data_IF_265418296491
#
_entry.id   IF_265418296491
#
_cell.length_a   1.000
_cell.length_b   1.000
_cell.length_c   1.000
_cell.angle_alpha   90.00
_cell.angle_beta   90.00
_cell.angle_gamma   90.00
#
_symmetry.space_group_name_H-M   'P 1'
#
loop_
_entity.id
_entity.type
_entity.pdbx_description
1 polymer ?
#
# COMPACT_ATOMS: atom_id res chain seq x y z
N UNK A 1 130.73 41.80 -46.83
CA UNK A 1 131.78 42.06 -46.24
C UNK A 1 131.74 42.38 -44.94
N UNK A 2 133.17 42.52 -44.21
CA UNK A 2 134.63 42.14 -44.78
C UNK A 2 135.06 40.96 -44.16
N UNK A 3 135.54 40.25 -45.18
CA UNK A 3 136.88 39.42 -45.10
C UNK A 3 137.91 40.20 -45.17
N UNK A 4 139.57 39.85 -44.84
CA UNK A 4 140.33 38.54 -44.29
C UNK A 4 141.13 38.52 -43.05
N UNK A 5 141.56 37.00 -42.91
CA UNK A 5 142.44 36.41 -43.39
C UNK A 5 143.80 37.66 -43.28
N UNK A 6 145.17 36.63 -43.17
CA UNK A 6 145.88 35.70 -42.49
C UNK A 6 146.38 35.75 -41.53
N UNK A 7 147.69 35.00 -40.67
CA UNK A 7 147.94 33.92 -41.46
C UNK A 7 149.06 33.18 -40.06
N UNK A 8 150.29 32.70 -39.44
CA UNK A 8 150.81 31.86 -39.11
C UNK A 8 152.12 32.19 -38.43
N UNK A 9 152.58 31.69 -37.43
CA UNK A 9 154.08 30.66 -37.00
C UNK A 9 155.08 32.71 -36.92
N UNK A 10 155.55 32.47 -35.97
CA UNK A 10 156.70 31.78 -35.25
C UNK A 10 157.46 32.57 -33.92
N UNK A 11 158.11 31.32 -32.74
CA UNK A 11 158.36 31.71 -31.97
C UNK A 11 157.76 32.78 -30.72
N UNK A 12 157.89 33.53 -29.27
CA UNK A 12 159.34 32.26 -28.91
C UNK A 12 159.08 32.03 -27.68
N UNK A 13 159.65 30.60 -26.70
CA UNK A 13 158.97 30.16 -25.40
C UNK A 13 159.97 30.97 -24.51
N UNK A 14 159.18 31.70 -23.73
CA UNK A 14 159.85 32.20 -21.82
C UNK A 14 159.52 32.38 -20.81
N UNK A 15 157.59 32.30 -21.05
CA UNK A 15 157.29 32.72 -19.42
C UNK A 15 156.18 31.38 -18.84
N UNK A 16 156.76 30.40 -19.12
CA UNK A 16 155.99 29.11 -18.66
C UNK A 16 155.93 28.50 -17.54
N UNK A 17 156.21 28.96 -16.45
CA UNK A 17 157.15 28.75 -15.04
C UNK A 17 156.41 28.76 -14.08
N UNK A 18 155.67 29.62 -13.66
CA UNK A 18 154.83 30.91 -12.47
C UNK A 18 153.35 30.96 -12.49
N UNK A 19 152.96 29.82 -12.97
CA UNK A 19 150.98 30.43 -12.83
C UNK A 19 150.54 28.45 -12.96
N UNK A 20 150.78 27.96 -12.19
CA UNK A 20 150.56 26.28 -12.11
C UNK A 20 150.55 26.26 -10.42
N UNK A 21 150.46 27.03 -9.69
CA UNK A 21 150.66 26.52 -7.83
C UNK A 21 149.07 27.16 -7.31
N UNK A 22 148.27 27.45 -7.74
CA UNK A 22 146.69 28.65 -7.39
C UNK A 22 145.66 28.63 -8.12
N UNK A 23 145.40 27.38 -8.72
CA UNK A 23 144.13 26.83 -8.89
C UNK A 23 143.80 25.51 -8.33
N UNK A 24 144.58 24.40 -8.18
CA UNK A 24 144.50 23.30 -7.20
C UNK A 24 143.63 23.61 -6.09
N UNK A 25 143.65 24.80 -5.16
CA UNK A 25 143.10 25.09 -3.49
C UNK A 25 142.03 25.52 -4.51
N UNK A 26 140.93 25.96 -5.23
CA UNK A 26 139.64 26.48 -5.12
C UNK A 26 138.80 25.23 -5.53
N UNK A 27 139.07 24.32 -6.39
CA UNK A 27 138.14 23.54 -6.53
C UNK A 27 138.16 22.23 -5.34
N UNK A 28 138.79 22.21 -4.45
CA UNK A 28 138.76 21.44 -3.29
C UNK A 28 137.91 21.75 -2.32
N UNK A 29 137.46 23.33 -2.52
CA UNK A 29 136.31 23.65 -1.62
C UNK A 29 134.71 24.16 -1.96
N UNK A 30 134.71 24.00 -3.77
CA UNK A 30 133.32 23.92 -3.99
C UNK A 30 132.95 22.93 -3.70
N UNK A 31 133.81 22.02 -4.13
CA UNK A 31 133.57 20.04 -4.13
C UNK A 31 132.83 19.61 -3.18
N UNK A 32 133.28 20.20 -1.93
CA UNK A 32 133.17 19.18 -0.90
C UNK A 32 131.43 20.15 -0.68
N UNK A 33 131.04 21.27 -0.66
CA UNK A 33 129.80 22.51 -0.63
C UNK A 33 128.80 21.74 -1.50
N UNK A 34 129.50 21.06 -2.83
CA UNK A 34 128.00 20.68 -3.37
C UNK A 34 128.04 19.20 -3.03
N UNK A 35 129.16 18.30 -2.66
CA UNK A 35 128.35 16.95 -2.32
C UNK A 35 127.57 16.79 -0.90
N UNK A 36 127.88 17.92 0.10
CA UNK A 36 127.22 18.28 1.10
C UNK A 36 125.84 18.66 0.32
N UNK A 37 125.29 19.57 0.10
CA UNK A 37 124.00 20.00 -0.87
C UNK A 37 123.63 18.99 -1.85
N UNK A 38 124.25 18.25 -2.38
CA UNK A 38 123.70 16.97 -2.91
C UNK A 38 123.21 16.14 -1.88
N UNK A 39 124.10 15.46 -1.01
CA UNK A 39 123.44 14.87 -0.02
C UNK A 39 122.30 15.13 0.85
N UNK A 40 122.20 16.18 1.50
CA UNK A 40 121.53 16.66 1.92
C UNK A 40 120.10 16.65 1.32
N UNK A 41 119.97 17.37 -0.21
CA UNK A 41 119.32 16.93 -1.39
C UNK A 41 118.21 15.66 -1.42
N UNK A 42 119.33 14.39 -1.70
CA UNK A 42 119.14 13.23 -1.65
C UNK A 42 118.35 12.56 -0.68
N UNK A 43 118.90 13.07 0.43
CA UNK A 43 118.16 12.64 1.83
C UNK A 43 116.27 13.43 2.11
N UNK A 44 116.87 14.83 1.36
CA UNK A 44 115.55 15.49 1.56
C UNK A 44 114.63 15.00 0.83
N UNK A 45 114.72 14.31 -0.62
CA UNK A 45 113.91 13.64 -1.52
C UNK A 45 113.80 12.34 -1.26
N UNK A 46 114.12 11.73 -0.20
CA UNK A 46 114.25 10.15 -0.01
C UNK A 46 113.46 10.16 1.41
N UNK A 47 113.27 10.97 2.04
CA UNK A 47 112.13 11.51 2.90
C UNK A 47 111.03 12.23 2.46
N UNK A 48 111.53 13.01 1.19
CA UNK A 48 109.64 13.31 0.79
C UNK A 48 109.58 11.90 0.27
N UNK A 49 109.76 11.24 -0.57
CA UNK A 49 109.57 10.14 -1.53
C UNK A 49 108.79 9.00 -0.21
N UNK A 50 109.43 8.71 1.11
CA UNK A 50 108.96 8.00 1.99
C UNK A 50 107.96 8.31 2.79
N UNK A 51 107.69 9.95 3.13
CA UNK A 51 106.47 10.68 4.14
C UNK A 51 105.25 10.33 2.52
N UNK A 52 105.53 10.52 1.57
CA UNK A 52 104.88 10.07 0.10
C UNK A 52 104.47 8.66 0.47
N UNK A 53 105.19 8.09 0.37
CA UNK A 53 104.74 6.26 0.54
C UNK A 53 103.73 5.68 1.88
N UNK A 54 104.39 6.48 2.85
CA UNK A 54 103.34 6.55 4.06
C UNK A 54 102.07 7.21 3.42
N UNK A 55 102.01 8.02 3.37
CA UNK A 55 100.64 8.80 3.37
C UNK A 55 99.85 8.24 1.81
N UNK A 56 100.32 7.62 0.84
CA UNK A 56 99.79 6.74 -0.15
C UNK A 56 99.21 5.39 0.24
N UNK A 57 99.97 4.82 1.23
CA UNK A 57 99.53 3.60 2.27
C UNK A 57 98.01 3.88 3.57
N UNK A 58 98.15 5.04 4.03
CA UNK A 58 97.14 5.55 4.47
C UNK A 58 95.97 5.97 3.41
N UNK A 59 96.14 6.28 2.62
CA UNK A 59 95.35 6.46 1.57
C UNK A 59 94.30 4.78 0.52
N UNK A 60 95.46 4.34 0.68
CA UNK A 60 95.24 3.03 0.35
C UNK A 60 94.15 2.36 1.18
N UNK A 61 94.71 2.23 2.44
CA UNK A 61 93.90 1.68 3.76
C UNK A 61 92.41 2.43 3.83
N UNK A 62 92.43 3.76 3.91
CA UNK A 62 91.42 4.82 4.22
C UNK A 62 90.30 4.33 3.07
N UNK A 63 90.77 4.39 1.38
CA UNK A 63 90.34 3.68 0.33
C UNK A 63 89.49 2.61 0.59
N UNK A 64 90.19 1.47 0.92
CA UNK A 64 89.68 0.05 1.63
C UNK A 64 88.41 -0.11 2.51
N UNK A 65 89.00 0.77 3.53
CA UNK A 65 87.90 1.46 4.66
C UNK A 65 86.69 1.90 4.29
N UNK A 66 86.96 2.61 3.18
CA UNK A 66 85.80 3.41 2.73
C UNK A 66 85.02 2.21 1.95
N UNK A 67 85.42 1.48 0.45
CA UNK A 67 84.97 0.35 0.42
C UNK A 67 84.49 -0.68 0.57
N UNK A 68 85.19 -1.35 1.57
CA UNK A 68 84.54 -1.96 2.55
C UNK A 68 82.69 -1.26 3.39
N UNK A 69 83.26 0.19 4.02
CA UNK A 69 81.75 0.52 4.07
C UNK A 69 80.62 0.16 3.36
N UNK A 70 81.10 0.70 1.88
CA UNK A 70 80.41 1.51 0.94
C UNK A 70 79.37 0.27 0.45
N UNK A 71 80.40 -1.51 0.49
CA UNK A 71 80.18 -2.46 0.26
C UNK A 71 78.45 -2.62 1.11
N UNK A 72 78.85 -2.53 2.73
CA UNK A 72 78.12 -2.86 3.56
C UNK A 72 76.95 -2.13 3.42
N UNK A 73 76.97 -0.88 2.98
CA UNK A 73 75.92 0.07 3.11
C UNK A 73 75.01 -0.39 2.10
N UNK A 74 75.51 -0.42 0.69
CA UNK A 74 74.86 -1.31 -0.22
C UNK A 74 73.90 -2.11 0.18
N UNK A 75 74.89 -3.15 0.66
CA UNK A 75 74.20 -4.64 0.99
C UNK A 75 72.72 -4.62 2.40
N UNK A 76 73.11 -3.14 2.85
CA UNK A 76 72.35 -2.96 3.57
C UNK A 76 71.11 -2.14 2.62
N UNK A 77 70.86 -1.22 2.10
CA UNK A 77 69.99 -0.66 1.35
C UNK A 77 69.12 -1.44 0.47
N UNK A 78 69.84 -3.11 -0.24
CA UNK A 78 69.52 -3.55 -1.37
C UNK A 78 68.91 -4.63 -0.19
N UNK A 79 68.89 -5.11 1.02
CA UNK A 79 68.32 -5.41 1.66
C UNK A 79 66.69 -4.81 2.17
N UNK A 80 67.25 -3.82 2.65
CA UNK A 80 66.21 -2.84 2.58
C UNK A 80 64.88 -2.89 1.79
N UNK A 81 65.06 -2.51 0.79
CA UNK A 81 64.50 -2.28 -1.04
C UNK A 81 63.80 -3.64 -0.62
N UNK A 82 64.29 -4.71 -0.58
CA UNK A 82 63.80 -5.90 -0.82
C UNK A 82 62.18 -6.40 0.53
N UNK A 83 62.73 -5.91 1.50
CA UNK A 83 61.51 -6.20 2.48
C UNK A 83 60.72 -4.87 2.62
N UNK A 84 60.70 -3.69 2.33
CA UNK A 84 60.10 -2.68 1.79
C UNK A 84 59.23 -3.45 0.75
N UNK A 85 59.62 -3.33 -0.55
CA UNK A 85 58.89 -4.65 -1.65
C UNK A 85 57.82 -5.78 -1.48
N UNK A 86 58.36 -6.91 -0.60
CA UNK A 86 57.54 -7.25 0.07
C UNK A 86 56.67 -6.91 0.93
N UNK A 87 56.68 -6.07 1.89
CA UNK A 87 55.93 -5.42 2.63
C UNK A 87 54.98 -5.03 2.34
N UNK A 88 55.03 -4.20 0.84
CA UNK A 88 54.58 -3.43 0.03
C UNK A 88 53.21 -4.40 -0.59
N UNK A 89 53.64 -5.56 -1.46
CA UNK A 89 53.36 -6.39 -1.70
C UNK A 89 52.23 -7.22 -1.04
N UNK A 90 52.26 -7.55 0.07
CA UNK A 90 51.91 -8.10 0.94
C UNK A 90 50.20 -7.37 1.75
N UNK A 91 50.87 -6.36 1.74
CA UNK A 91 49.71 -4.84 2.41
C UNK A 91 49.15 -4.21 0.75
N UNK A 92 49.54 -4.67 -0.38
CA UNK A 92 48.69 -4.47 -1.11
C UNK A 92 47.55 -5.26 -1.84
N UNK A 93 48.22 -7.18 -1.66
CA UNK A 93 47.04 -8.55 -1.73
C UNK A 93 46.30 -8.20 -0.41
N UNK A 94 46.59 -7.60 0.78
CA UNK A 94 45.34 -7.38 2.00
C UNK A 94 43.96 -5.68 1.74
N UNK A 95 44.79 -5.03 0.95
CA UNK A 95 43.51 -3.98 0.62
C UNK A 95 42.74 -4.87 -0.52
N UNK A 96 43.51 -5.30 -1.22
CA UNK A 96 42.47 -6.00 -2.77
C UNK A 96 41.75 -6.98 -2.05
N UNK A 97 42.10 -7.87 -0.50
CA UNK A 97 41.15 -9.05 -0.01
C UNK A 97 40.42 -7.84 0.62
N UNK A 98 40.28 -6.61 1.31
CA UNK A 98 39.51 -5.96 1.99
C UNK A 98 38.11 -5.38 0.87
N UNK A 99 38.92 -4.58 -0.55
CA UNK A 99 38.39 -3.73 -1.24
C UNK A 99 37.12 -4.83 -2.03
N UNK A 100 37.63 -6.03 -1.93
CA UNK A 100 36.15 -7.65 -2.69
C UNK A 100 35.56 -7.80 -1.68
N UNK A 101 35.77 -7.55 -0.50
CA UNK A 101 34.97 -8.13 0.85
C UNK A 101 33.89 -7.28 1.13
N UNK A 102 34.43 -5.73 0.93
CA UNK A 102 33.58 -4.62 0.84
C UNK A 102 32.26 -4.49 0.19
N UNK A 103 32.91 -4.75 -1.30
CA UNK A 103 32.30 -4.68 -2.11
C UNK A 103 31.05 -5.68 -2.35
N UNK A 104 31.39 -7.21 -2.31
CA UNK A 104 30.22 -8.23 -1.94
C UNK A 104 29.25 -7.78 -0.28
N UNK A 105 29.86 -7.25 0.07
CA UNK A 105 29.04 -6.60 1.72
C UNK A 105 28.21 -5.87 1.13
N UNK A 106 28.26 -4.75 0.42
CA UNK A 106 27.52 -3.87 0.18
C UNK A 106 26.77 -4.40 -1.44
N UNK A 107 27.11 -5.18 -1.92
CA UNK A 107 25.98 -6.20 -3.03
C UNK A 107 24.90 -7.00 -2.21
N UNK A 108 25.25 -7.35 -1.12
CA UNK A 108 24.84 -8.13 -0.51
C UNK A 108 23.66 -7.35 0.26
N UNK A 109 23.94 -6.38 1.20
CA UNK A 109 23.06 -5.39 1.60
C UNK A 109 22.09 -4.31 0.78
N UNK A 110 22.33 -4.39 -0.57
CA UNK A 110 21.85 -4.19 -1.91
C UNK A 110 20.55 -5.21 -1.98
N UNK A 111 21.51 -6.28 -2.35
CA UNK A 111 19.92 -7.42 -2.67
C UNK A 111 19.11 -7.35 -1.37
N UNK A 112 19.38 -7.34 -0.20
CA UNK A 112 18.85 -7.79 0.91
C UNK A 112 17.89 -6.27 1.55
N UNK A 113 18.24 -5.24 0.71
CA UNK A 113 17.63 -3.66 0.99
C UNK A 113 16.49 -4.22 0.15
N UNK A 114 16.29 -4.58 -1.68
CA UNK A 114 15.57 -5.11 -2.39
C UNK A 114 14.48 -5.65 -2.00
N UNK A 115 15.09 -6.97 -1.55
CA UNK A 115 13.81 -7.66 -1.37
C UNK A 115 13.13 -7.82 0.24
N UNK A 116 13.49 -6.48 0.97
CA UNK A 116 12.86 -6.46 2.28
C UNK A 116 12.17 -5.04 1.52
N UNK A 117 12.07 -4.30 0.77
CA UNK A 117 11.34 -3.29 -0.01
C UNK A 117 10.13 -4.09 -1.22
N UNK A 118 10.76 -5.29 -1.42
CA UNK A 118 10.03 -6.02 -2.18
C UNK A 118 8.50 -6.99 -0.84
N UNK A 119 9.08 -7.14 -0.13
CA UNK A 119 8.22 -7.87 1.26
C UNK A 119 7.29 -6.89 1.80
N UNK A 120 7.66 -5.38 1.86
CA UNK A 120 7.50 -4.82 2.76
C UNK A 120 5.67 -4.30 1.84
N UNK A 121 6.17 -4.70 0.21
CA UNK A 121 4.86 -4.17 -0.75
C UNK A 121 4.38 -4.97 -0.73
N UNK A 122 4.47 -6.13 -0.56
CA UNK A 122 3.65 -7.79 -0.54
C UNK A 122 2.50 -7.41 0.64
N UNK A 123 3.11 -7.01 1.84
CA UNK A 123 2.86 -7.34 3.04
C UNK A 123 1.50 -6.12 3.12
N UNK A 124 1.91 -5.12 2.72
CA UNK A 124 0.85 -4.17 2.51
C UNK A 124 -0.23 -3.95 1.92
N UNK A 125 0.02 -5.34 0.34
CA UNK A 125 -0.81 -5.30 -0.05
C UNK A 125 -1.99 -6.06 0.76
N UNK A 126 -1.43 -7.05 0.97
CA UNK A 126 -2.18 -8.43 1.92
C UNK A 126 -2.77 -7.51 3.13
N UNK A 127 -1.92 -6.91 3.71
CA UNK A 127 -2.90 -6.33 5.03
C UNK A 127 -4.01 -5.30 4.12
N UNK A 128 -3.78 -4.43 3.53
CA UNK A 128 -4.51 -3.78 2.93
C UNK A 128 -5.88 -4.53 2.17
N UNK A 129 -5.73 -5.82 2.07
CA UNK A 129 -6.04 -6.74 1.26
C UNK A 129 -7.33 -7.76 2.74
N UNK A 130 -6.94 -7.71 3.22
CA UNK A 130 -7.33 -8.39 4.35
C UNK A 130 -8.11 -7.53 5.93
N UNK A 131 -7.67 -6.14 5.71
CA UNK A 131 -8.49 -5.10 6.32
C UNK A 131 -9.89 -4.90 6.17
N UNK A 132 -10.83 -5.40 7.28
CA UNK A 132 -12.23 -5.54 7.31
C UNK A 132 -12.73 -4.14 8.31
N UNK A 133 -12.14 -2.63 7.89
CA UNK A 133 -11.88 -1.73 7.98
C UNK A 133 -13.47 -0.85 7.51
N UNK A 134 -14.70 -1.04 8.23
CA UNK A 134 -16.35 -0.20 7.71
C UNK A 134 -15.39 1.18 7.46
N UNK A 135 -16.35 1.58 6.37
CA UNK A 135 -16.33 3.11 5.89
C UNK A 135 -17.07 3.64 6.39
N UNK A 136 -18.14 3.05 6.88
CA UNK A 136 -19.64 3.92 7.85
C UNK A 136 -19.19 2.98 9.11
N UNK A 137 -19.64 3.67 10.16
CA UNK A 137 -20.05 2.98 11.64
C UNK A 137 -21.42 2.48 11.07
N UNK A 138 -21.75 1.76 12.20
CA UNK A 138 -23.35 0.89 12.29
C UNK A 138 -23.90 1.47 12.73
N UNK A 139 -23.37 2.60 13.47
CA UNK A 139 -24.68 4.01 13.97
C UNK A 139 -25.01 4.58 12.69
N UNK A 140 -23.78 5.02 11.47
CA UNK A 140 -24.70 5.67 10.67
C UNK A 140 -25.23 4.97 9.42
N UNK A 141 -24.85 3.72 9.48
CA UNK A 141 -25.81 2.84 8.61
C UNK A 141 -27.39 2.91 9.13
N UNK A 142 -27.56 2.34 10.43
CA UNK A 142 -28.70 2.69 11.33
C UNK A 142 -29.38 4.32 11.20
N UNK A 143 -28.95 4.84 10.84
CA UNK A 143 -28.86 6.32 10.47
C UNK A 143 -30.08 6.39 9.27
N UNK A 144 -29.15 5.94 8.25
CA UNK A 144 -29.52 6.45 6.82
C UNK A 144 -30.83 5.35 6.68
N UNK A 145 -31.00 4.08 7.53
CA UNK A 145 -32.52 3.13 6.98
C UNK A 145 -33.56 4.20 8.38
N UNK A 146 -33.43 4.53 9.40
CA UNK A 146 -34.27 5.16 9.56
C UNK A 146 -34.53 6.12 9.03
N UNK A 147 -33.78 6.68 8.30
CA UNK A 147 -34.25 7.97 7.00
C UNK A 147 -34.99 7.67 6.17
N UNK A 148 -34.85 6.05 5.42
CA UNK A 148 -35.49 5.36 4.52
C UNK A 148 -37.00 5.12 5.54
N UNK A 149 -36.95 4.27 6.63
CA UNK A 149 -38.44 4.25 7.17
C UNK A 149 -39.13 6.03 7.13
N UNK A 150 -38.49 7.15 7.80
CA UNK A 150 -39.22 8.44 7.56
C UNK A 150 -39.82 8.43 6.12
N UNK A 151 -39.06 8.32 5.32
CA UNK A 151 -39.54 8.48 3.95
C UNK A 151 -40.46 7.96 3.58
N UNK A 152 -40.54 6.37 4.19
CA UNK A 152 -41.77 5.76 3.05
C UNK A 152 -43.02 5.82 4.35
N UNK A 153 -42.81 5.97 5.34
CA UNK A 153 -44.20 7.24 6.35
C UNK A 153 -44.79 7.92 5.58
N UNK A 154 -43.75 9.07 5.36
CA UNK A 154 -44.43 10.29 4.59
C UNK A 154 -44.78 9.87 3.54
N UNK A 155 -44.28 9.13 2.38
CA UNK A 155 -45.13 8.71 1.11
C UNK A 155 -46.19 8.22 1.27
N UNK A 156 -46.56 6.79 1.83
CA UNK A 156 -47.80 6.37 2.19
C UNK A 156 -48.51 7.21 3.09
N UNK A 157 -48.05 8.06 3.73
CA UNK A 157 -49.45 9.19 4.60
C UNK A 157 -50.21 9.76 3.50
N UNK A 158 -49.32 10.99 2.96
CA UNK A 158 -49.48 11.32 1.91
C UNK A 158 -50.53 10.51 0.76
N UNK A 159 -49.99 9.70 0.35
CA UNK A 159 -50.52 8.36 -0.32
C UNK A 159 -52.36 8.52 -0.46
N UNK A 160 -52.64 8.18 1.17
CA UNK A 160 -53.75 7.88 1.54
C UNK A 160 -54.60 9.59 1.80
N UNK A 161 -53.84 10.51 2.08
CA UNK A 161 -54.35 11.39 2.31
C UNK A 161 -55.16 12.45 1.33
N UNK A 162 -54.31 12.05 -0.50
CA UNK A 162 -54.78 12.52 -1.53
C UNK A 162 -55.82 11.52 -2.24
N UNK A 163 -55.52 9.88 -1.75
CA UNK A 163 -56.66 9.19 -1.77
C UNK A 163 -57.88 8.68 -1.28
N UNK A 164 -58.19 9.65 -0.21
CA UNK A 164 -59.30 10.11 0.94
C UNK A 164 -60.27 11.16 -0.20
N UNK A 165 -59.42 11.81 -0.26
CA UNK A 165 -59.67 13.08 -0.92
C UNK A 165 -60.31 12.52 -2.43
N UNK A 166 -60.08 11.63 -3.22
CA UNK A 166 -60.20 11.12 -4.34
C UNK A 166 -61.63 10.45 -4.37
N UNK A 167 -61.12 9.35 -3.42
CA UNK A 167 -63.02 8.69 -2.65
C UNK A 167 -63.73 9.60 -2.19
N UNK A 168 -63.94 10.66 -1.59
CA UNK A 168 -64.60 11.59 -1.22
C UNK A 168 -65.47 12.59 -2.46
N UNK A 169 -64.65 12.40 -3.87
CA UNK A 169 -65.48 12.66 -4.81
C UNK A 169 -65.87 12.12 -5.54
N UNK A 170 -66.08 10.29 -6.05
CA UNK A 170 -66.34 9.78 -6.50
C UNK A 170 -67.52 9.03 -6.08
N UNK A 171 -68.65 8.96 -6.97
CA UNK A 171 -69.62 8.06 -6.15
C UNK A 171 -69.45 6.61 -6.77
N UNK A 172 -68.95 6.21 -7.98
CA UNK A 172 -68.83 4.80 -8.67
C UNK A 172 -67.48 3.87 -8.18
N UNK A 173 -67.62 2.72 -7.85
CA UNK A 173 -66.61 2.00 -7.34
C UNK A 173 -66.28 0.60 -8.31
N UNK A 174 -65.32 0.63 -8.83
CA UNK A 174 -64.95 -1.07 -9.32
C UNK A 174 -65.02 -1.96 -8.67
N UNK A 175 -65.37 -3.04 -9.07
CA UNK A 175 -65.99 -4.54 -8.27
C UNK A 175 -64.45 -5.54 -8.50
N UNK A 176 -63.91 -5.86 -7.75
CA UNK A 176 -62.74 -7.07 -8.19
C UNK A 176 -63.56 -8.18 -7.95
N UNK A 177 -62.64 -8.96 -9.06
CA UNK A 177 -63.27 -10.48 -8.64
C UNK A 177 -62.40 -10.97 -7.04
N UNK A 178 -63.22 -11.95 -6.37
CA UNK A 178 -62.72 -12.86 -5.76
C UNK A 178 -61.13 -13.24 -5.54
N UNK A 179 -61.15 -13.69 -6.88
CA UNK A 179 -59.98 -14.27 -7.40
C UNK A 179 -58.76 -13.26 -7.81
N UNK A 180 -58.90 -12.11 -7.71
CA UNK A 180 -57.74 -10.97 -7.32
C UNK A 180 -57.99 -10.60 -5.86
N UNK A 181 -58.72 -10.25 -5.55
CA UNK A 181 -58.78 -9.94 -4.18
C UNK A 181 -57.73 -11.07 -3.23
N UNK A 182 -58.10 -12.45 -3.35
CA UNK A 182 -57.16 -13.32 -2.93
C UNK A 182 -55.76 -13.62 -3.01
N UNK A 183 -55.32 -13.45 -4.34
CA UNK A 183 -53.83 -13.28 -5.20
C UNK A 183 -53.52 -11.97 -4.28
N UNK A 184 -53.91 -10.77 -4.08
CA UNK A 184 -53.32 -9.69 -3.25
C UNK A 184 -53.13 -10.32 -1.58
N UNK A 185 -54.36 -10.59 -0.96
CA UNK A 185 -54.61 -11.13 0.03
C UNK A 185 -53.38 -12.53 0.16
N UNK A 186 -52.91 -13.37 -0.35
CA UNK A 186 -51.73 -13.91 -0.32
C UNK A 186 -50.30 -13.66 -0.05
N UNK A 187 -50.44 -11.81 -0.67
CA UNK A 187 -49.46 -11.00 -0.54
C UNK A 187 -49.04 -9.95 0.51
N UNK A 188 -50.05 -9.10 0.84
CA UNK A 188 -50.23 -8.25 1.66
C UNK A 188 -51.03 -8.59 3.29
N UNK A 189 -51.37 -10.04 2.89
CA UNK A 189 -52.11 -10.05 4.44
C UNK A 189 -53.17 -10.45 4.12
N UNK A 190 -54.59 -11.27 4.85
CA UNK A 190 -55.74 -11.01 4.25
C UNK A 190 -56.42 -9.86 4.77
N UNK A 191 -56.30 -9.44 6.65
CA UNK A 191 -56.91 -8.46 6.65
C UNK A 191 -56.62 -6.79 6.66
N UNK A 192 -55.44 -6.58 6.37
CA UNK A 192 -54.96 -5.56 5.40
C UNK A 192 -55.76 -5.74 4.20
N UNK A 193 -55.49 -6.22 3.41
CA UNK A 193 -56.75 -6.35 1.69
C UNK A 193 -57.91 -6.08 1.62
N UNK A 194 -58.20 -6.93 2.47
CA UNK A 194 -60.23 -6.48 3.12
C UNK A 194 -60.28 -4.92 3.43
N UNK A 195 -59.66 -4.64 4.25
CA UNK A 195 -59.98 -2.97 5.35
C UNK A 195 -59.38 -2.61 3.89
N UNK A 196 -58.64 -2.23 3.57
CA UNK A 196 -57.76 -1.25 2.46
C UNK A 196 -59.30 -1.60 1.14
N UNK A 197 -59.72 -2.44 0.52
CA UNK A 197 -60.93 -2.83 0.07
C UNK A 197 -62.08 -2.57 0.58
N UNK A 198 -62.50 -2.51 1.82
CA UNK A 198 -63.49 -1.53 2.42
C UNK A 198 -63.28 -0.15 2.98
N UNK A 199 -61.99 0.45 1.90
CA UNK A 199 -61.91 1.87 2.49
C UNK A 199 -61.60 2.36 3.52
N UNK A 200 -60.94 1.24 4.61
CA UNK A 200 -60.15 1.72 5.50
C UNK A 200 -58.96 2.32 5.41
N UNK A 201 -58.78 3.76 5.75
CA UNK A 201 -57.58 4.76 5.54
C UNK A 201 -56.32 4.50 6.21
N UNK A 202 -56.57 3.71 7.38
CA UNK A 202 -55.20 3.52 8.17
C UNK A 202 -54.95 2.06 7.24
N UNK A 203 -55.87 1.28 6.89
CA UNK A 203 -55.53 -0.35 6.17
C UNK A 203 -54.27 0.18 4.76
N UNK A 204 -54.86 0.84 3.85
CA UNK A 204 -55.06 1.51 2.81
C UNK A 204 -52.62 2.12 3.45
N UNK A 205 -53.00 2.79 4.71
CA UNK A 205 -51.34 3.68 4.57
C UNK A 205 -50.65 2.41 4.97
N UNK A 206 -51.22 1.49 5.78
CA UNK A 206 -50.23 0.12 6.29
C UNK A 206 -49.80 -0.62 4.93
N UNK A 207 -50.82 -0.61 4.39
CA UNK A 207 -50.62 -1.62 2.73
C UNK A 207 -49.32 -1.22 1.84
N UNK A 208 -49.67 0.31 1.79
CA UNK A 208 -49.09 0.86 1.00
C UNK A 208 -47.60 1.46 1.56
N UNK A 209 -47.33 1.43 3.10
CA UNK A 209 -46.11 1.17 3.71
C UNK A 209 -45.78 -0.21 3.39
N UNK A 210 -46.22 -1.87 3.72
CA UNK A 210 -45.66 -2.77 3.47
C UNK A 210 -45.20 -3.01 1.98
N UNK A 211 -45.88 -2.45 0.54
CA UNK A 211 -45.39 -2.39 -0.38
C UNK A 211 -43.67 -1.63 -0.37
N UNK A 212 -43.65 -0.78 -0.28
CA UNK A 212 -42.53 0.40 0.29
C UNK A 212 -41.52 -0.85 0.43
N UNK A 213 -41.75 -0.98 1.57
CA UNK A 213 -40.55 -1.62 3.12
C UNK A 213 -40.38 -2.94 2.03
N UNK A 214 -41.30 -3.53 1.11
CA UNK A 214 -41.01 -4.96 0.54
C UNK A 214 -39.86 -4.55 -0.77
N UNK A 215 -40.01 -3.38 -1.32
CA UNK A 215 -39.11 -3.04 -2.37
C UNK A 215 -38.27 -2.40 -1.85
N UNK A 216 -37.64 -1.78 -1.09
CA UNK A 216 -36.75 -1.30 -0.17
C UNK A 216 -36.06 -2.51 -0.27
N UNK A 217 -36.40 -3.68 0.68
CA UNK A 217 -35.66 -4.71 1.22
C UNK A 217 -35.24 -5.90 -0.44
N UNK A 218 -36.10 -5.76 -1.19
CA UNK A 218 -35.46 -6.00 -2.65
C UNK A 218 -34.91 -5.39 -3.04
N UNK A 219 -34.23 -4.01 -3.47
CA UNK A 219 -33.23 -2.91 -3.54
C UNK A 219 -31.88 -3.31 -2.81
N UNK A 220 -32.35 -3.36 -1.97
CA UNK A 220 -30.75 -3.42 -0.93
C UNK A 220 -30.66 -5.76 -0.63
N UNK A 221 -31.38 -6.03 -1.06
CA UNK A 221 -30.92 -7.47 -1.12
C UNK A 221 -30.02 -7.56 -2.23
N UNK A 222 -29.35 -6.37 -3.08
CA UNK A 222 -28.41 -6.50 -4.13
C UNK A 222 -27.67 -7.33 -4.91
N UNK A 223 -28.26 -8.40 -5.96
CA UNK A 223 -27.44 -8.67 -7.19
C UNK A 223 -28.36 -8.93 -8.28
N UNK A 224 -29.42 -7.80 -7.75
CA UNK A 224 -30.71 -7.43 -9.08
C UNK A 224 -30.20 -6.66 -9.92
N UNK A 225 -30.03 -6.37 -11.16
CA UNK A 225 -30.79 -5.35 -12.02
C UNK A 225 -31.46 -5.26 -13.47
N UNK A 226 -33.05 -4.93 -13.29
CA UNK A 226 -33.51 -5.23 -14.34
C UNK A 226 -34.34 -6.42 -14.06
N UNK A 227 -35.76 -6.36 -14.52
CA UNK A 227 -36.74 -7.27 -13.97
C UNK A 227 -36.90 -8.67 -15.06
N UNK A 228 -36.25 -9.00 -15.49
CA UNK A 228 -36.03 -10.50 -16.14
C UNK A 228 -35.40 -11.66 -15.41
N UNK A 229 -35.75 -12.08 -15.14
CA UNK A 229 -35.67 -13.58 -14.10
C UNK A 229 -34.57 -14.48 -14.68
N UNK A 230 -33.50 -13.69 -15.56
CA UNK A 230 -32.61 -14.81 -15.76
C UNK A 230 -31.85 -15.58 -15.09
N UNK A 231 -31.48 -16.95 -14.76
CA UNK A 231 -30.71 -17.40 -13.68
C UNK A 231 -29.86 -17.36 -13.16
N UNK A 232 -28.73 -16.54 -13.62
CA UNK A 232 -27.28 -15.70 -13.91
C UNK A 232 -27.29 -15.42 -12.54
N UNK A 233 -27.58 -14.43 -12.02
CA UNK A 233 -27.87 -13.55 -10.44
C UNK A 233 -28.20 -14.83 -9.76
N UNK A 234 -29.09 -15.76 -9.73
CA UNK A 234 -29.17 -16.70 -8.91
C UNK A 234 -27.81 -17.27 -8.58
N UNK A 235 -27.37 -17.77 -9.86
CA UNK A 235 -25.53 -18.49 -9.67
C UNK A 235 -24.31 -17.21 -8.74
N UNK A 236 -24.81 -16.33 -9.19
CA UNK A 236 -24.20 -15.07 -7.94
C UNK A 236 -23.89 -15.15 -6.37
N UNK A 237 -25.59 -14.95 -6.30
CA UNK A 237 -26.12 -15.25 -4.97
C UNK A 237 -25.85 -16.65 -4.11
N UNK A 238 -25.62 -17.76 -4.95
CA UNK A 238 -25.24 -18.91 -4.54
C UNK A 238 -23.72 -18.73 -4.18
N UNK A 239 -23.15 -18.51 -5.40
CA UNK A 239 -21.43 -18.31 -4.97
C UNK A 239 -21.11 -17.62 -4.08
N UNK A 240 -22.17 -16.23 -3.42
CA UNK A 240 -21.76 -15.80 -2.56
C UNK A 240 -22.02 -16.44 -1.33
N UNK A 241 -22.96 -17.32 -1.14
CA UNK A 241 -23.53 -17.95 -0.29
C UNK A 241 -22.43 -18.64 0.33
N UNK A 242 -21.65 -19.98 -0.83
CA UNK A 242 -21.09 -20.70 -0.52
C UNK A 242 -19.66 -20.39 -0.19
N UNK A 243 -18.71 -19.03 -0.75
CA UNK A 243 -17.90 -18.11 -0.58
C UNK A 243 -17.66 -17.38 1.16
N UNK A 244 -19.01 -17.23 1.55
CA UNK A 244 -19.53 -16.55 2.70
C UNK A 244 -19.20 -17.40 3.87
N UNK A 245 -19.87 -18.92 3.55
CA UNK A 245 -19.41 -20.00 4.45
C UNK A 245 -17.90 -20.49 4.71
N UNK A 246 -17.19 -21.02 3.72
CA UNK A 246 -15.73 -21.34 3.27
C UNK A 246 -14.71 -20.22 3.23
N UNK A 247 -15.05 -19.46 3.37
CA UNK A 247 -13.74 -18.36 2.98
C UNK A 247 -13.68 -17.16 4.32
N UNK A 248 -12.81 -16.65 4.38
CA UNK A 248 -12.61 -15.47 5.57
C UNK A 248 -13.65 -14.56 5.47
N UNK A 249 -13.99 -13.43 6.13
CA UNK A 249 -15.15 -12.42 5.94
C UNK A 249 -14.70 -11.35 5.13
N UNK A 250 -13.29 -10.91 5.22
CA UNK A 250 -12.34 -10.28 4.14
C UNK A 250 -12.32 -10.45 2.53
N UNK A 251 -12.41 -11.95 2.46
CA UNK A 251 -12.13 -12.48 1.31
C UNK A 251 -14.03 -12.28 0.55
N UNK A 252 -14.19 -12.77 1.45
CA UNK A 252 -15.80 -13.01 0.91
C UNK A 252 -16.65 -11.43 0.71
N UNK A 253 -16.40 -10.41 1.57
CA UNK A 253 -16.80 -9.42 1.37
C UNK A 253 -15.70 -7.79 0.50
N UNK A 254 -14.81 -8.76 0.40
CA UNK A 254 -13.56 -8.48 -0.86
C UNK A 254 -14.22 -8.52 -2.18
N UNK A 255 -14.92 -9.84 -2.26
CA UNK A 255 -15.54 -10.53 -3.22
C UNK A 255 -16.08 -9.87 -3.46
N UNK A 256 -17.61 -9.85 -3.02
CA UNK A 256 -18.85 -9.32 -3.29
C UNK A 256 -18.75 -7.81 -3.16
N UNK A 257 -17.54 -6.66 -2.88
CA UNK A 257 -17.77 -5.43 -3.27
C UNK A 257 -17.35 -5.89 -4.78
N UNK A 258 -15.69 -6.14 -5.31
CA UNK A 258 -15.76 -6.35 -6.37
C UNK A 258 -16.50 -6.36 -7.79
N UNK A 259 -17.27 -7.76 -7.20
CA UNK A 259 -18.54 -8.33 -8.60
C UNK A 259 -19.29 -7.26 -8.02
N UNK A 260 -20.17 -6.69 -7.44
CA UNK A 260 -21.02 -5.82 -7.01
C UNK A 260 -20.11 -4.35 -8.22
N UNK A 261 -19.15 -4.13 -8.20
CA UNK A 261 -18.39 -2.63 -8.83
C UNK A 261 -18.47 -3.34 -9.80
N UNK A 262 -17.57 -4.14 -10.70
CA UNK A 262 -18.14 -4.53 -12.08
C UNK A 262 -19.13 -5.29 -12.90
N UNK A 263 -20.61 -5.59 -12.24
CA UNK A 263 -21.59 -5.83 -12.60
C UNK A 263 -22.79 -4.39 -12.13
N UNK A 264 -22.67 -3.56 -11.99
CA UNK A 264 -22.73 -1.98 -11.61
C UNK A 264 -22.40 -0.74 -12.96
N UNK A 265 -22.91 -1.09 -14.06
CA UNK A 265 -22.48 -0.22 -14.96
C UNK A 265 -23.11 1.21 -14.37
N UNK A 266 -22.51 1.93 -14.66
CA UNK A 266 -22.47 3.29 -13.54
C UNK A 266 -24.03 4.25 -14.34
N UNK A 267 -25.29 3.99 -14.98
CA UNK A 267 -26.29 4.68 -15.06
C UNK A 267 -26.96 4.09 -14.64
N UNK A 268 -28.31 5.16 -14.75
CA UNK A 268 -29.44 4.52 -13.98
C UNK A 268 -29.25 4.10 -12.75
N UNK A 269 -30.07 4.63 -11.71
CA UNK A 269 -30.58 4.21 -10.54
C UNK A 269 -31.70 3.35 -10.55
N UNK A 270 -32.35 3.00 -9.62
CA UNK A 270 -33.49 1.83 -9.50
C UNK A 270 -34.48 2.71 -10.04
N UNK A 271 -35.17 1.96 -10.98
CA UNK A 271 -36.10 3.19 -11.67
C UNK A 271 -37.67 2.89 -11.13
N UNK A 272 -37.72 4.09 -10.80
CA UNK A 272 -39.10 5.12 -9.93
C UNK A 272 -40.72 4.71 -10.49
N UNK A 273 -40.58 4.27 -11.72
CA UNK A 273 -41.53 3.97 -13.16
C UNK A 273 -41.95 2.08 -12.34
N UNK A 274 -40.92 1.24 -11.80
CA UNK A 274 -41.21 0.54 -11.49
C UNK A 274 -41.66 0.38 -10.16
N UNK A 275 -41.33 0.83 -9.32
CA UNK A 275 -42.30 0.82 -7.91
C UNK A 275 -43.30 1.84 -7.67
N UNK A 276 -43.30 2.70 -8.90
CA UNK A 276 -44.25 3.67 -8.90
C UNK A 276 -45.75 2.28 -9.72
N UNK A 277 -45.48 1.34 -10.07
CA UNK A 277 -46.23 0.70 -10.61
C UNK A 277 -46.68 -0.52 -9.91
N UNK A 278 -45.46 -0.44 -9.02
CA UNK A 278 -46.02 -1.74 -7.66
C UNK A 278 -47.09 -0.92 -6.94
N UNK A 279 -46.50 0.46 -6.88
CA UNK A 279 -47.76 1.25 -5.41
C UNK A 279 -49.07 1.67 -6.26
N UNK A 280 -48.73 1.75 -7.70
CA UNK A 280 -50.60 1.93 -8.31
C UNK A 280 -51.16 0.53 -8.07
N UNK A 281 -50.31 -0.64 -8.48
CA UNK A 281 -51.17 -2.14 -8.66
C UNK A 281 -51.60 -2.31 -7.23
N UNK A 282 -51.07 -2.22 -5.88
CA UNK A 282 -51.10 -1.84 -4.45
C UNK A 282 -52.96 -1.06 -4.46
N UNK A 283 -52.71 0.17 -5.03
CA UNK A 283 -53.42 1.14 -4.33
C UNK A 283 -54.79 0.27 -5.49
N UNK A 284 -55.43 -0.50 -6.40
CA UNK A 284 -56.50 -1.35 -7.03
C UNK A 284 -56.82 -2.10 -6.10
N UNK A 285 -56.24 -2.32 -5.13
CA UNK A 285 -57.39 -3.12 -4.07
C UNK A 285 -58.34 -2.46 -3.72
N UNK A 286 -58.17 -0.99 -3.61
CA UNK A 286 -59.08 0.03 -2.91
C UNK A 286 -60.89 -0.54 -3.74
N UNK A 287 -60.08 -0.40 -5.27
CA UNK A 287 -61.49 -0.28 -5.94
C UNK A 287 -62.00 1.30 -6.43
N UNK A 288 -61.13 1.93 -6.20
CA UNK A 288 -61.45 3.24 -6.33
C UNK A 288 -61.00 3.72 -7.59
N UNK A 289 -59.89 2.72 -8.79
CA UNK A 289 -59.83 3.39 -9.58
C UNK A 289 -60.21 2.65 -10.57
N UNK A 290 -60.42 3.06 -11.83
CA UNK A 290 -61.03 2.61 -12.95
C UNK A 290 -60.38 1.99 -14.15
N UNK A 291 -58.78 1.94 -14.03
CA UNK A 291 -57.96 1.60 -14.79
C UNK A 291 -56.70 1.36 -13.37
N UNK A 292 -55.45 0.46 -14.26
CA UNK A 292 -54.30 0.18 -13.55
C UNK A 292 -53.49 1.92 -14.28
N UNK A 293 -53.81 2.64 -15.23
CA UNK A 293 -52.94 3.79 -15.34
C UNK A 293 -53.82 4.91 -15.00
N UNK A 294 -55.07 4.52 -14.54
CA UNK A 294 -55.16 6.19 -13.27
C UNK A 294 -54.77 5.79 -12.13
N UNK A 295 -54.61 4.82 -11.66
CA UNK A 295 -53.56 5.20 -10.22
C UNK A 295 -52.26 5.14 -10.63
N UNK A 296 -51.73 4.64 -11.68
CA UNK A 296 -49.81 5.07 -11.83
C UNK A 296 -49.91 6.33 -12.16
N UNK A 297 -50.66 7.38 -12.63
CA UNK A 297 -50.84 8.53 -13.25
C UNK A 297 -51.05 9.14 -11.79
N UNK A 298 -52.36 9.05 -11.17
CA UNK A 298 -52.32 9.55 -9.59
C UNK A 298 -51.38 9.11 -8.73
N UNK A 299 -50.17 7.99 -8.91
CA UNK A 299 -49.01 7.60 -8.00
C UNK A 299 -47.79 8.95 -8.28
N UNK A 300 -48.10 8.63 -9.63
CA UNK A 300 -46.87 9.60 -10.23
C UNK A 300 -47.51 11.55 -10.50
N UNK A 301 -48.50 11.78 -10.08
CA UNK A 301 -48.89 12.85 -9.60
C UNK A 301 -48.84 13.40 -8.38
N UNK A 302 -48.59 12.47 -7.27
CA UNK A 302 -48.66 12.53 -5.21
C UNK A 302 -47.53 12.43 -5.05
N UNK A 303 -46.97 11.22 -5.69
CA UNK A 303 -45.66 10.75 -4.82
C UNK A 303 -44.44 10.25 -5.49
N UNK A 304 -44.02 10.57 -7.17
CA UNK A 304 -43.59 10.31 -7.60
C UNK A 304 -42.09 10.99 -6.91
N UNK A 305 -41.64 12.16 -6.42
CA UNK A 305 -40.51 12.75 -5.97
C UNK A 305 -40.41 12.21 -4.49
N UNK A 306 -40.76 11.35 -3.80
CA UNK A 306 -40.89 10.49 -3.00
C UNK A 306 -40.34 9.18 -2.86
N UNK A 307 -41.21 8.48 -4.14
CA UNK A 307 -40.59 7.44 -4.70
C UNK A 307 -39.11 7.17 -4.81
N UNK A 308 -38.98 8.27 -5.69
CA UNK A 308 -37.67 8.56 -6.04
C UNK A 308 -36.22 8.60 -5.19
N UNK A 309 -36.80 9.76 -3.85
CA UNK A 309 -36.32 9.74 -2.37
C UNK A 309 -35.84 8.29 -1.87
N UNK A 310 -36.84 7.71 -2.03
CA UNK A 310 -37.02 6.12 -1.59
C UNK A 310 -36.22 5.34 -2.35
N UNK A 311 -35.92 5.35 -3.84
CA UNK A 311 -35.18 4.37 -4.58
C UNK A 311 -33.85 4.77 -4.11
N UNK A 312 -33.26 6.41 -4.18
CA UNK A 312 -31.96 6.76 -4.04
C UNK A 312 -31.38 6.32 -2.59
N UNK A 313 -32.27 6.56 -1.29
CA UNK A 313 -31.35 6.02 -0.51
C UNK A 313 -31.60 4.83 0.01
N UNK A 314 -33.00 3.47 -0.49
CA UNK A 314 -31.91 2.02 -1.03
C UNK A 314 -31.19 1.98 -2.15
N UNK A 315 -30.90 2.62 -3.20
CA UNK A 315 -29.53 2.10 -3.92
C UNK A 315 -28.23 2.54 -2.74
N UNK A 316 -28.55 3.57 -2.11
CA UNK A 316 -27.49 4.41 -0.83
C UNK A 316 -27.45 2.76 0.04
N UNK A 317 -28.05 2.16 0.32
CA UNK A 317 -28.37 0.91 1.63
C UNK A 317 -27.50 0.34 0.71
N UNK A 318 -28.27 -0.13 -0.48
CA UNK A 318 -27.51 -1.25 -1.65
C UNK A 318 -25.65 -1.03 -1.53
N UNK A 319 -25.19 0.13 -1.59
CA UNK A 319 -23.93 0.19 -1.87
C UNK A 319 -23.05 -0.04 -0.28
N UNK A 320 -23.95 0.66 0.68
CA UNK A 320 -23.16 0.55 1.81
C UNK A 320 -22.96 -0.68 2.21
N UNK A 321 -24.25 -1.87 2.14
CA UNK A 321 -24.17 -2.81 2.35
C UNK A 321 -23.39 -4.06 1.83
N UNK A 322 -23.10 -3.59 0.91
CA UNK A 322 -22.15 -4.57 -0.41
C UNK A 322 -20.75 -3.92 -0.70
N UNK A 323 -20.93 -2.54 -0.47
CA UNK A 323 -19.10 -1.97 -0.74
C UNK A 323 -18.25 -1.52 0.31
N UNK A 324 -19.19 -0.38 1.27
CA UNK A 324 -18.26 0.31 2.50
C UNK A 324 -18.42 -0.28 3.47
N UNK A 325 -19.53 -1.52 3.97
CA UNK A 325 -19.58 -2.41 5.21
C UNK A 325 -18.76 -3.54 4.55
N UNK A 326 -17.63 -4.27 5.28
CA UNK A 326 -17.11 -5.21 5.31
C UNK A 326 -16.81 -6.56 6.34
N UNK A 327 -16.90 -5.85 7.77
CA UNK A 327 -16.74 -6.90 9.01
C UNK A 327 -17.48 -7.51 8.85
N UNK A 328 -19.10 -7.38 7.92
CA UNK A 328 -19.72 -8.48 8.38
C UNK A 328 -20.68 -8.33 7.53
N UNK A 329 -21.81 -9.20 6.92
CA UNK A 329 -22.84 -8.77 5.84
C UNK A 329 -23.98 -8.16 6.55
N UNK A 330 -24.72 -6.98 6.25
CA UNK A 330 -26.12 -6.33 6.47
C UNK A 330 -26.87 -6.57 5.66
N UNK A 331 -28.34 -6.93 6.03
CA UNK A 331 -29.54 -7.08 5.24
C UNK A 331 -30.20 -6.06 5.80
N UNK A 332 -31.61 -5.33 5.06
CA UNK A 332 -32.52 -4.87 5.65
C UNK A 332 -33.65 -6.36 5.56
N UNK A 333 -34.68 -6.32 6.82
CA UNK A 333 -35.47 -6.97 7.29
C UNK A 333 -36.61 -6.76 7.10
N UNK A 334 -37.84 -7.38 6.09
CA UNK A 334 -39.32 -6.83 6.07
C UNK A 334 -39.54 -8.67 6.21
N UNK A 335 -40.92 -8.54 7.44
CA UNK A 335 -41.55 -9.37 7.73
C UNK A 335 -42.80 -9.53 6.76
N UNK A 336 -43.02 -10.92 6.25
CA UNK A 336 -43.92 -11.78 5.55
C UNK A 336 -45.51 -11.78 6.33
N UNK A 337 -46.48 -11.47 5.39
CA UNK A 337 -47.90 -11.57 6.62
C UNK A 337 -48.51 -12.79 6.78
N UNK A 338 -49.07 -13.11 8.03
CA UNK A 338 -49.17 -14.24 8.74
C UNK A 338 -47.99 -14.90 9.49
N UNK A 339 -46.60 -14.06 9.28
CA UNK A 339 -45.58 -14.81 10.36
C UNK A 339 -45.83 -14.43 11.85
N UNK A 340 -45.71 -15.04 12.72
CA UNK A 340 -46.17 -14.86 14.37
C UNK A 340 -44.69 -14.39 14.58
N UNK A 341 -45.53 -13.30 15.52
CA UNK A 341 -44.77 -12.33 15.53
C UNK A 341 -43.69 -12.70 16.82
N UNK A 342 -42.51 -12.11 16.73
CA UNK A 342 -41.02 -12.39 17.80
C UNK A 342 -40.98 -10.86 18.40
N UNK A 343 -41.23 -10.26 19.59
CA UNK A 343 -40.78 -9.40 20.51
C UNK A 343 -39.16 -9.39 20.14
N UNK A 344 -38.62 -10.69 19.84
CA UNK A 344 -36.79 -10.50 19.75
C UNK A 344 -36.45 -9.90 18.25
N UNK A 345 -36.93 -10.06 17.22
CA UNK A 345 -36.82 -9.19 15.71
C UNK A 345 -37.84 -8.13 15.90
N UNK A 346 -39.04 -7.84 16.30
CA UNK A 346 -39.98 -7.46 15.69
C UNK A 346 -40.37 -6.05 16.84
N UNK A 347 -40.61 -5.01 16.31
CA UNK A 347 -41.70 -4.54 17.23
C UNK A 347 -42.94 -3.98 17.02
N UNK A 348 -43.91 -3.59 18.00
CA UNK A 348 -45.16 -3.37 17.10
C UNK A 348 -45.38 -1.84 16.92
N UNK A 349 -46.36 -2.09 15.73
CA UNK A 349 -46.88 -0.51 15.74
C UNK A 349 -47.67 0.46 16.91
N UNK A 350 -48.21 -0.38 17.17
CA UNK A 350 -49.21 0.07 18.32
C UNK A 350 -48.63 -0.89 19.63
N UNK A 351 -48.34 -0.09 20.72
CA UNK A 351 -48.00 -0.68 22.29
C UNK A 351 -49.47 -1.31 23.10
N UNK A 352 -49.65 -2.25 22.85
CA UNK A 352 -51.05 -2.73 23.65
C UNK A 352 -50.94 -3.17 24.71
N UNK A 353 -51.57 -1.81 25.96
CA UNK A 353 -51.29 -2.48 27.33
C UNK A 353 -52.34 -3.08 27.58
N UNK A 354 -52.65 -4.15 27.02
CA UNK A 354 -53.13 -5.21 27.36
C UNK A 354 -52.38 -6.64 27.55
N UNK A 355 -52.66 -7.12 28.95
CA UNK A 355 -51.90 -8.60 28.96
C UNK A 355 -52.25 -9.26 27.72
N UNK A 356 -50.94 -9.92 27.25
CA UNK A 356 -51.25 -10.84 25.98
C UNK A 356 -51.56 -11.84 26.25
N UNK A 357 -53.25 -12.32 25.65
CA UNK A 357 -53.86 -13.79 25.68
C UNK A 357 -53.08 -14.53 25.33
N UNK A 358 -52.58 -15.45 25.86
CA UNK A 358 -51.81 -16.51 25.92
C UNK A 358 -52.71 -17.78 24.58
N UNK A 359 -53.60 -17.50 24.45
CA UNK A 359 -54.47 -18.36 23.07
C UNK A 359 -54.42 -17.63 21.85
N UNK A 360 -54.51 -16.40 22.04
CA UNK A 360 -53.90 -15.19 20.35
C UNK A 360 -52.46 -15.49 19.85
N UNK A 361 -52.45 -15.83 18.61
CA UNK A 361 -51.19 -15.88 18.06
C UNK A 361 -51.20 -14.44 17.22
N UNK A 362 -50.42 -13.44 17.77
CA UNK A 362 -49.89 -12.40 17.17
C UNK A 362 -49.65 -12.69 15.75
N UNK A 363 -50.36 -12.73 14.83
CA UNK A 363 -49.93 -12.82 13.12
C UNK A 363 -49.65 -11.46 12.77
N UNK A 364 -48.24 -11.06 12.01
CA UNK A 364 -47.98 -9.88 11.57
C UNK A 364 -49.05 -10.02 10.06
N UNK A 365 -49.38 -8.53 10.64
CA UNK A 365 -50.75 -8.43 8.93
C UNK A 365 -49.59 -7.79 7.60
N UNK A 366 -49.11 -6.64 8.51
CA UNK A 366 -47.73 -5.92 7.45
C UNK A 366 -46.76 -5.50 7.91
N UNK A 367 -45.64 -4.51 7.24
CA UNK A 367 -44.64 -4.44 7.76
C UNK A 367 -44.68 -2.95 7.65
N UNK A 368 -44.46 -1.66 8.63
CA UNK A 368 -44.63 -0.60 8.16
C UNK A 368 -43.21 0.22 8.36
N UNK A 369 -41.97 -0.39 8.63
CA UNK A 369 -40.70 0.08 8.74
C UNK A 369 -39.61 -1.17 8.80
N UNK A 370 -38.61 -1.19 7.84
CA UNK A 370 -37.57 -2.36 7.87
C UNK A 370 -36.61 -2.49 8.54
N UNK A 371 -36.39 -3.44 9.61
CA UNK A 371 -35.30 -3.43 10.46
C UNK A 371 -34.03 -3.99 9.97
N UNK A 372 -33.03 -3.97 10.30
CA UNK A 372 -31.56 -3.98 10.23
C UNK A 372 -30.98 -5.44 10.76
N UNK A 373 -30.78 -6.63 9.78
CA UNK A 373 -29.70 -7.48 10.68
C UNK A 373 -28.42 -7.93 10.03
N UNK A 374 -27.75 -8.36 10.87
CA UNK A 374 -26.40 -8.91 10.25
C UNK A 374 -26.43 -10.60 10.21
N UNK A 375 -25.49 -10.88 9.66
CA UNK A 375 -25.18 -12.08 9.52
C UNK A 375 -23.81 -12.40 10.83
N UNK A 376 -24.24 -13.26 11.48
CA UNK A 376 -22.98 -13.30 12.57
C UNK A 376 -22.63 -15.13 12.01
N UNK A 377 -21.47 -15.82 12.07
CA UNK A 377 -21.32 -16.69 12.16
C UNK A 377 -20.57 -17.64 13.63
N UNK A 378 -21.06 -18.59 14.10
CA UNK A 378 -21.28 -18.82 15.70
C UNK A 378 -19.46 -19.81 15.73
N UNK A 379 -19.09 -20.34 16.75
CA UNK A 379 -17.81 -20.92 16.90
C UNK A 379 -17.63 -22.24 16.93
N UNK A 380 -17.08 -22.82 16.46
CA UNK A 380 -16.94 -24.24 15.83
C UNK A 380 -18.49 -25.12 15.52
N UNK A 381 -18.95 -24.75 14.44
CA UNK A 381 -20.08 -25.52 14.03
C UNK A 381 -21.68 -25.40 14.47
N UNK A 382 -21.59 -24.15 15.45
CA UNK A 382 -22.62 -23.51 16.09
C UNK A 382 -23.79 -22.98 15.07
N UNK A 383 -23.38 -22.43 13.56
CA UNK A 383 -23.84 -22.57 12.13
C UNK A 383 -23.93 -20.86 11.93
N UNK A 384 -24.85 -20.27 11.37
CA UNK A 384 -24.92 -19.00 11.21
C UNK A 384 -26.34 -18.82 11.75
N UNK A 385 -25.80 -17.50 12.28
CA UNK A 385 -27.23 -16.66 13.61
C UNK A 385 -27.40 -15.46 12.12
N UNK A 386 -28.85 -14.62 12.37
CA UNK A 386 -29.09 -13.14 12.13
C UNK A 386 -28.69 -12.76 13.69
N UNK A 387 -28.14 -11.79 13.74
CA UNK A 387 -28.18 -10.31 14.74
C UNK A 387 -29.29 -9.23 14.79
N UNK A 388 -30.04 -9.08 15.36
CA UNK A 388 -30.51 -7.89 15.20
C UNK A 388 -29.91 -6.85 15.53
N UNK A 389 -29.64 -5.61 14.63
CA UNK A 389 -29.59 -4.56 14.90
C UNK A 389 -30.40 -3.09 15.06
N UNK A 390 -31.54 -3.01 14.22
CA UNK A 390 -32.91 -2.36 14.22
C UNK A 390 -33.97 -3.43 14.08
N UNK A 391 -34.97 -3.41 15.05
CA UNK A 391 -36.43 -4.11 14.49
C UNK A 391 -36.55 -3.48 13.52
N UNK A 392 -37.61 -4.55 12.62
CA UNK A 392 -38.93 -4.35 11.94
C UNK A 392 -40.23 -4.20 12.95
N UNK A 393 -40.29 -2.43 12.24
CA UNK A 393 -41.78 -2.71 12.76
C UNK A 393 -43.23 -3.13 12.09
N UNK A 394 -43.86 -3.92 12.82
CA UNK A 394 -44.80 -4.55 12.28
C UNK A 394 -46.42 -3.63 12.56
N UNK A 395 -47.48 -3.93 11.83
CA UNK A 395 -48.90 -4.10 12.10
C UNK A 395 -49.20 -5.87 12.47
N UNK A 396 -50.27 -5.90 13.30
CA UNK A 396 -50.76 -7.45 13.73
C UNK A 396 -52.25 -7.00 13.47
N UNK A 397 -52.40 -8.59 13.21
CA UNK A 397 -53.99 -9.28 12.73
C UNK A 397 -54.90 -8.96 13.80
N UNK A 398 -54.30 -8.93 15.23
CA UNK A 398 -55.34 -8.26 16.37
C UNK A 398 -55.72 -6.84 16.43
N UNK A 399 -54.67 -5.84 15.78
CA UNK A 399 -54.71 -4.23 15.90
C UNK A 399 -56.13 -4.30 15.03
N UNK A 400 -56.74 -5.18 14.01
CA UNK A 400 -57.68 -4.65 13.18
C UNK A 400 -58.90 -5.14 13.19
N UNK A 401 -59.28 -6.15 14.74
CA UNK A 401 -60.08 -6.87 14.85
C UNK A 401 -61.23 -6.34 16.08
N UNK A 402 -60.20 -5.14 16.84
CA UNK A 402 -61.22 -4.34 18.20
C UNK A 402 -61.88 -3.02 18.00
N UNK A 403 -61.87 -3.11 16.22
CA UNK A 403 -62.53 -1.63 15.15
C UNK A 403 -63.49 -1.58 14.38
#
# INVERSE_FOLDING_TARGET
MRLPHPEQLETQSQVSFLFLEAEETVESEENEGLQKTAGGLVERQRARIDAQKVEIRRLRTSKEKYARKHKVTKEQIARLEREIQKTSRVRQATLEKRDKRIQAAEDELARAKELLSARTKELSGAQSFLSTTDRLSGAEVLGIVRDLNENIFQAAANLTEEWEKLVSMQSTRVVMTEETLNAFSQFYGRTLTHRAFNLDPAAVNYLVQSCLCYLAAQITSGWRRGHDDGGELGILRSVYEHLSTSEAQAISARWRSLTHNHLSKPSSPYDSTSITNYVANTLMITGSFQSIQHSVDFVKAKASNRIETICQVASRLESVFIVDVTSTDMYLRCEEPGTAFDNTTMSKEFESDGPSSPQRRDEVAGTTAVGVVKRVWGWRGEGMRMEVLLKATVVLEADFTDS
#
